data_IF_388711586256
#
_entry.id   IF_388711586256
#
_cell.length_a   1.000
_cell.length_b   1.000
_cell.length_c   1.000
_cell.angle_alpha   90.00
_cell.angle_beta   90.00
_cell.angle_gamma   90.00
#
_symmetry.space_group_name_H-M   'P 1'
#
loop_
_entity.id
_entity.type
_entity.pdbx_description
1 polymer ?
#
# COMPACT_ATOMS: atom_id res chain seq x y z
N UNK A 1 -11.47 -9.43 -15.90
CA UNK A 1 -10.15 -8.35 -15.52
C UNK A 1 -10.84 -6.80 -15.38
N UNK A 2 -10.25 -6.33 -14.42
CA UNK A 2 -10.43 -5.24 -13.44
C UNK A 2 -10.26 -3.98 -14.60
N UNK A 3 -11.14 -2.77 -14.44
CA UNK A 3 -10.82 -1.37 -14.82
C UNK A 3 -9.32 -1.36 -15.03
N UNK A 4 -8.66 -0.51 -15.85
CA UNK A 4 -7.05 -0.05 -15.87
C UNK A 4 -7.74 1.36 -14.96
N UNK A 5 -6.55 2.42 -14.31
CA UNK A 5 -6.62 2.92 -13.86
C UNK A 5 -6.34 4.42 -14.82
N UNK A 6 -6.32 4.41 -16.08
CA UNK A 6 -6.51 5.12 -16.95
C UNK A 6 -8.04 5.15 -17.72
N UNK A 7 -8.96 4.37 -17.08
CA UNK A 7 -10.22 4.05 -17.81
C UNK A 7 -11.35 5.03 -16.26
N UNK A 8 -10.30 5.52 -15.32
CA UNK A 8 -10.98 5.90 -14.08
C UNK A 8 -11.50 7.58 -14.78
N UNK A 9 -12.33 8.14 -14.35
CA UNK A 9 -12.86 9.42 -14.61
C UNK A 9 -12.16 10.27 -14.01
N UNK A 10 -11.73 11.43 -14.19
CA UNK A 10 -11.19 12.95 -13.79
C UNK A 10 -12.53 12.82 -12.24
N UNK A 11 -12.01 13.47 -11.35
CA UNK A 11 -12.90 13.26 -9.78
C UNK A 11 -13.14 11.77 -9.46
N UNK A 12 -12.31 11.29 -9.69
CA UNK A 12 -12.78 9.62 -9.03
C UNK A 12 -11.80 9.76 -8.02
N UNK A 13 -12.73 9.22 -6.97
CA UNK A 13 -11.69 8.72 -4.91
C UNK A 13 -11.65 7.87 -5.09
N UNK A 14 -9.92 7.00 -5.07
CA UNK A 14 -9.59 6.07 -4.87
C UNK A 14 -9.44 5.41 -3.71
N UNK A 15 -9.92 4.52 -2.95
CA UNK A 15 -9.07 4.03 -1.93
C UNK A 15 -8.08 2.98 -1.80
N UNK A 16 -6.84 3.19 -1.52
CA UNK A 16 -5.60 2.78 -1.83
C UNK A 16 -5.35 1.66 -1.47
N UNK A 17 -5.11 0.07 -1.91
CA UNK A 17 -4.86 -1.18 -1.59
C UNK A 17 -3.37 -0.97 -1.62
N UNK A 18 -3.01 -1.88 -0.63
CA UNK A 18 -0.82 -1.94 -0.54
C UNK A 18 -0.54 -2.64 -1.43
N UNK A 19 -1.29 -3.37 -2.34
CA UNK A 19 -0.76 -4.24 -3.93
C UNK A 19 -0.10 -2.88 -4.82
N UNK A 20 -0.99 -1.74 -5.04
CA UNK A 20 -1.19 -0.41 -5.34
C UNK A 20 0.32 0.31 -5.54
N UNK A 21 0.61 0.10 -4.10
CA UNK A 21 1.77 0.93 -3.53
C UNK A 21 3.56 -0.18 -4.17
N UNK A 22 3.03 -1.88 -3.98
CA UNK A 22 4.25 -2.58 -3.95
C UNK A 22 4.32 -2.92 -5.68
N UNK A 23 3.22 -2.70 -6.37
CA UNK A 23 2.87 -2.93 -7.92
C UNK A 23 4.09 -1.37 -8.58
N UNK A 24 4.45 -0.03 -7.85
CA UNK A 24 4.60 0.65 -8.24
C UNK A 24 5.83 0.79 -7.80
N UNK A 25 5.82 0.46 -6.77
CA UNK A 25 7.34 0.21 -5.96
C UNK A 25 8.85 -0.10 -6.63
N UNK A 26 8.41 -1.88 -7.19
CA UNK A 26 9.14 -2.83 -7.32
C UNK A 26 8.69 -3.11 -9.02
N UNK A 27 8.10 -1.93 -9.77
CA UNK A 27 8.14 -2.17 -11.37
C UNK A 27 7.35 -3.48 -11.99
N UNK A 28 6.69 -3.50 -11.34
CA UNK A 28 5.22 -4.95 -12.07
C UNK A 28 5.49 -4.95 -12.77
N UNK A 29 6.11 -6.48 -14.03
CA UNK A 29 5.68 -6.04 -14.93
C UNK A 29 4.93 -5.83 -15.55
N UNK A 30 3.65 -6.47 -15.61
CA UNK A 30 2.17 -5.96 -15.84
C UNK A 30 1.46 -5.05 -15.02
N UNK A 31 1.59 -4.49 -14.02
CA UNK A 31 0.66 -3.71 -13.19
C UNK A 31 1.52 -2.77 -12.67
N UNK A 32 2.77 -2.37 -12.87
CA UNK A 32 3.70 -1.38 -12.65
C UNK A 32 3.49 -0.02 -13.10
N UNK A 33 2.99 -0.22 -14.33
CA UNK A 33 2.88 1.17 -15.63
C UNK A 33 1.97 2.34 -14.99
N UNK A 34 0.91 1.40 -14.85
CA UNK A 34 -0.52 1.85 -14.57
C UNK A 34 -0.54 2.24 -13.24
N UNK A 35 -0.02 0.96 -12.19
CA UNK A 35 -0.01 2.18 -10.75
C UNK A 35 0.71 3.33 -10.41
N UNK A 36 1.68 3.21 -11.40
CA UNK A 36 2.75 4.76 -10.93
C UNK A 36 1.92 5.97 -11.77
N UNK A 37 1.33 5.12 -12.80
CA UNK A 37 0.26 6.68 -13.86
C UNK A 37 -0.71 6.63 -12.62
N UNK A 38 -1.36 5.95 -11.96
CA UNK A 38 -2.80 6.52 -11.13
C UNK A 38 -1.86 7.53 -10.31
N UNK A 39 -0.78 6.84 -9.39
CA UNK A 39 0.12 8.12 -8.81
C UNK A 39 -0.02 9.78 -9.18
N UNK A 40 0.83 9.15 -10.30
CA UNK A 40 0.71 10.30 -11.18
C UNK A 40 -0.49 12.08 -11.49
N UNK A 41 -1.50 10.85 -11.62
CA UNK A 41 -2.81 11.66 -11.74
C UNK A 41 -3.39 11.91 -10.37
N UNK A 42 -3.14 11.26 -8.92
CA UNK A 42 -3.53 11.81 -8.20
C UNK A 42 -2.41 13.00 -7.72
N UNK A 43 -1.42 13.24 -8.16
CA UNK A 43 -0.17 14.24 -7.82
C UNK A 43 -0.65 15.50 -8.56
N UNK A 44 -1.07 15.32 -9.69
CA UNK A 44 -1.47 16.27 -10.64
C UNK A 44 -3.19 16.62 -10.01
N UNK A 45 -3.87 15.93 -9.33
CA UNK A 45 -5.42 16.49 -8.77
C UNK A 45 -6.35 15.83 -9.21
N UNK A 46 -5.79 15.25 -10.85
CA UNK A 46 -7.53 14.76 -11.46
C UNK A 46 -7.77 13.47 -10.79
N UNK A 47 -7.72 12.75 -9.54
CA UNK A 47 -7.80 11.99 -9.22
C UNK A 47 -7.16 12.27 -7.54
N UNK A 48 -8.42 12.07 -6.77
CA UNK A 48 -8.08 11.70 -5.02
C UNK A 48 -7.99 10.37 -4.52
N UNK A 49 -6.52 10.17 -4.20
CA UNK A 49 -5.97 8.80 -3.74
C UNK A 49 -6.55 9.23 -1.85
N UNK A 50 -6.87 8.29 -1.48
CA UNK A 50 -7.19 8.10 0.00
C UNK A 50 -6.31 6.70 0.87
N UNK A 51 -5.87 6.88 1.71
CA UNK A 51 -5.15 5.22 2.11
C UNK A 51 -5.09 5.23 3.65
N UNK A 52 -5.55 4.56 4.45
CA UNK A 52 -5.47 4.82 6.00
C UNK A 52 -4.20 4.00 6.59
N UNK A 53 -4.01 4.56 8.23
CA UNK A 53 -2.12 4.41 8.31
C UNK A 53 -2.35 2.81 8.20
N UNK A 54 -3.74 2.35 8.62
CA UNK A 54 -3.36 0.59 8.67
C UNK A 54 -2.90 -0.01 7.46
N UNK A 55 -3.53 0.37 6.22
CA UNK A 55 -2.88 0.31 5.10
C UNK A 55 -1.13 0.65 5.13
N UNK A 56 -0.93 2.07 5.21
CA UNK A 56 0.45 2.45 4.84
C UNK A 56 1.61 1.37 6.02
N UNK A 57 1.02 0.82 7.07
CA UNK A 57 1.71 0.36 8.38
C UNK A 57 1.82 -0.96 7.62
N UNK A 58 0.67 -1.84 6.79
CA UNK A 58 0.85 -2.85 5.91
C UNK A 58 1.90 -3.07 4.90
N UNK A 59 1.80 -1.38 3.90
CA UNK A 59 2.97 -0.82 3.13
C UNK A 59 4.31 -0.89 3.84
N UNK A 60 4.61 -0.40 4.38
CA UNK A 60 5.53 -0.43 4.90
C UNK A 60 6.11 -1.67 5.42
N UNK A 61 5.70 -2.55 6.17
CA UNK A 61 6.19 -3.97 6.39
C UNK A 61 6.53 -4.69 4.89
N UNK A 62 5.69 -4.74 4.17
CA UNK A 62 5.70 -5.49 3.21
C UNK A 62 7.08 -4.65 1.91
N UNK A 63 7.13 -3.74 1.92
CA UNK A 63 8.21 -3.04 0.91
C UNK A 63 9.57 -3.45 1.92
N UNK A 64 9.67 -3.33 3.42
CA UNK A 64 10.95 -3.42 4.24
C UNK A 64 11.31 -5.35 3.33
N UNK A 65 10.39 -6.24 3.30
CA UNK A 65 10.60 -7.54 3.41
C UNK A 65 10.44 -7.95 1.79
N UNK A 66 9.57 -7.44 0.80
CA UNK A 66 10.36 -7.51 -0.26
C UNK A 66 11.78 -6.91 -1.20
N UNK A 67 12.35 -5.94 -0.55
CA UNK A 67 13.42 -5.35 -0.46
C UNK A 67 14.11 -6.49 0.22
N UNK A 68 14.38 -6.40 1.50
CA UNK A 68 15.37 -8.32 2.14
C UNK A 68 15.50 -9.22 0.73
N UNK A 69 14.09 -9.60 0.43
CA UNK A 69 13.99 -10.48 -0.12
C UNK A 69 15.15 -10.66 -1.46
N UNK A 70 14.88 -9.50 -2.04
CA UNK A 70 15.52 -8.95 -3.28
C UNK A 70 17.16 -8.82 -3.40
N UNK A 71 17.34 -7.99 -2.23
CA UNK A 71 18.85 -7.94 -1.66
C UNK A 71 19.86 -8.50 -1.74
N UNK A 72 19.04 -9.34 -0.55
CA UNK A 72 19.99 -10.46 0.00
C UNK A 72 19.33 -12.06 -0.16
N UNK A 73 18.64 -11.79 -1.49
CA UNK A 73 18.37 -13.57 -1.79
C UNK A 73 17.77 -14.15 -1.19
N UNK A 74 16.82 -13.49 0.34
CA UNK A 74 15.97 -14.68 1.16
C UNK A 74 14.65 -14.77 0.50
N UNK A 75 14.27 -16.18 1.30
CA UNK A 75 12.74 -16.10 0.58
C UNK A 75 12.29 -15.76 1.76
N UNK A 76 10.75 -15.18 1.44
CA UNK A 76 9.66 -13.93 2.28
C UNK A 76 9.51 -14.59 3.95
N UNK A 77 9.83 -15.69 3.50
CA UNK A 77 9.57 -16.56 4.89
C UNK A 77 10.57 -16.03 5.98
N UNK A 78 11.75 -16.13 5.16
CA UNK A 78 12.98 -16.07 6.26
C UNK A 78 13.36 -14.49 6.48
N UNK A 79 12.73 -13.60 5.80
CA UNK A 79 13.35 -12.21 5.60
C UNK A 79 12.93 -11.77 7.26
N UNK A 80 11.74 -11.74 7.47
CA UNK A 80 11.34 -11.32 9.01
C UNK A 80 12.52 -11.55 10.17
N UNK A 81 12.62 -13.18 10.12
CA UNK A 81 13.58 -13.42 10.85
C UNK A 81 15.45 -12.58 10.45
N UNK A 82 15.60 -12.89 9.41
CA UNK A 82 16.58 -12.21 9.37
C UNK A 82 16.95 -10.90 9.59
N UNK A 83 15.53 -9.98 9.41
CA UNK A 83 15.80 -8.58 10.07
C UNK A 83 15.73 -8.40 11.04
N UNK A 84 15.43 -9.42 11.73
CA UNK A 84 15.34 -9.79 13.55
C UNK A 84 16.31 -9.76 14.23
N UNK A 85 17.67 -10.72 13.61
CA UNK A 85 18.66 -10.59 13.88
C UNK A 85 19.49 -10.21 13.74
N UNK A 86 19.49 -9.14 12.40
CA UNK A 86 20.34 -8.38 11.98
C UNK A 86 19.83 -6.91 11.58
N UNK A 87 19.24 -5.92 12.97
CA UNK A 87 18.89 -5.22 12.59
C UNK A 87 19.39 -3.81 12.18
N UNK A 88 20.77 -3.97 12.08
CA UNK A 88 21.18 -2.76 11.40
C UNK A 88 20.73 -2.85 9.72
N UNK A 89 20.45 -3.86 8.92
CA UNK A 89 20.01 -3.98 7.66
C UNK A 89 18.64 -2.80 7.32
N UNK A 90 18.16 -3.13 8.43
CA UNK A 90 17.05 -1.53 8.23
C UNK A 90 17.42 -0.94 7.75
N UNK A 91 18.49 0.38 8.69
CA UNK A 91 19.10 1.28 7.60
C UNK A 91 19.48 1.44 6.89
N UNK A 92 20.01 0.38 6.42
CA UNK A 92 20.86 0.17 5.26
C UNK A 92 20.00 -0.18 3.66
N UNK A 93 18.38 -0.29 4.26
CA UNK A 93 17.73 -0.06 3.22
C UNK A 93 17.56 0.93 2.19
N UNK A 94 17.11 0.66 0.97
CA UNK A 94 16.92 2.17 -0.19
C UNK A 94 15.85 2.81 -0.61
N UNK A 95 14.85 1.36 -0.91
CA UNK A 95 13.82 1.71 -1.68
C UNK A 95 12.53 1.86 -0.73
N UNK A 96 12.34 1.03 0.61
CA UNK A 96 11.51 1.63 1.51
C UNK A 96 11.85 2.75 2.04
N UNK A 97 12.90 3.36 2.09
CA UNK A 97 12.56 4.46 2.67
C UNK A 97 12.39 5.81 1.70
N UNK A 98 12.84 5.64 0.34
CA UNK A 98 12.56 6.13 -0.95
C UNK A 98 10.73 5.90 -1.04
N UNK A 99 10.29 4.69 -0.96
CA UNK A 99 9.03 5.24 -1.36
C UNK A 99 8.13 5.51 -0.40
N UNK A 100 8.41 5.67 1.31
CA UNK A 100 8.18 6.30 2.35
C UNK A 100 8.02 7.93 2.22
N UNK A 101 8.98 8.43 1.54
CA UNK A 101 8.95 9.75 1.54
C UNK A 101 8.33 10.42 0.55
N UNK A 102 8.38 9.26 -0.20
CA UNK A 102 7.45 9.62 -2.22
C UNK A 102 5.92 10.07 -1.51
N UNK A 103 5.48 8.89 0.13
CA UNK A 103 4.19 8.40 -0.17
C UNK A 103 3.74 10.08 0.77
N UNK A 104 4.49 10.35 1.65
CA UNK A 104 4.63 11.85 2.52
C UNK A 104 4.33 12.31 1.73
N UNK A 105 5.17 13.11 0.88
CA UNK A 105 5.29 14.14 0.53
C UNK A 105 4.28 14.24 -0.99
N UNK A 106 3.28 13.50 -1.33
CA UNK A 106 2.52 13.27 -2.65
C UNK A 106 1.19 13.62 -1.82
N UNK A 107 0.09 14.01 -2.88
CA UNK A 107 -1.45 14.51 -2.34
C UNK A 107 -1.77 13.65 -1.76
N UNK A 108 -1.89 12.17 -2.01
CA UNK A 108 -2.63 11.18 -0.84
C UNK A 108 -2.88 11.71 0.32
N UNK A 109 -4.19 11.77 0.60
CA UNK A 109 -4.98 11.59 1.71
C UNK A 109 -4.70 10.43 2.72
N UNK A 110 -4.38 11.01 3.93
CA UNK A 110 -3.88 9.64 4.85
C UNK A 110 -4.79 10.20 6.11
N UNK A 111 -6.03 8.94 5.90
CA UNK A 111 -6.97 8.73 6.88
C UNK A 111 -6.62 8.05 8.20
N UNK A 112 -6.35 8.26 9.32
CA UNK A 112 -6.06 8.01 10.24
C UNK A 112 -7.44 7.01 11.00
N UNK A 113 -6.60 5.68 11.21
CA UNK A 113 -7.41 4.60 12.00
C UNK A 113 -7.92 5.25 13.04
N UNK A 114 -9.18 5.12 13.20
CA UNK A 114 -9.69 5.84 15.00
C UNK A 114 -10.33 4.79 14.89
N UNK A 115 -10.49 4.21 16.36
CA UNK A 115 -11.59 3.73 17.14
C UNK A 115 -12.94 3.15 16.63
N UNK A 116 -13.52 4.25 16.36
CA UNK A 116 -14.59 4.25 15.49
C UNK A 116 -14.79 3.55 14.74
N UNK A 117 -13.62 3.56 13.48
CA UNK A 117 -13.88 2.34 12.62
C UNK A 117 -14.51 0.88 13.07
N UNK A 118 -13.83 0.61 14.34
CA UNK A 118 -14.08 -0.80 14.56
C UNK A 118 -15.52 -1.43 14.44
N UNK A 119 -16.44 -0.67 14.68
CA UNK A 119 -18.15 -1.46 14.64
C UNK A 119 -18.12 -1.47 12.68
N UNK A 120 -17.67 -0.71 11.97
CA UNK A 120 -17.93 -0.34 10.71
C UNK A 120 -17.76 -1.51 10.12
N UNK A 121 -16.40 -2.24 10.15
CA UNK A 121 -15.41 -2.99 9.37
C UNK A 121 -16.27 -4.42 10.15
N UNK A 122 -16.74 -4.15 11.48
CA UNK A 122 -17.19 -5.86 11.69
C UNK A 122 -18.65 -6.27 11.05
N UNK A 123 -19.07 -5.11 11.29
CA UNK A 123 -20.67 -4.71 10.56
C UNK A 123 -20.74 -5.35 8.57
N UNK A 124 -19.50 -4.61 8.22
CA UNK A 124 -19.45 -5.00 7.10
C UNK A 124 -19.09 -6.15 6.64
N UNK A 125 -17.85 -7.04 7.61
CA UNK A 125 -17.44 -7.94 7.15
C UNK A 125 -18.39 -9.61 7.49
N UNK A 126 -19.38 -8.86 8.38
CA UNK A 126 -20.34 -9.84 8.67
C UNK A 126 -21.89 -9.57 7.27
N UNK A 127 -21.66 -8.65 6.82
CA UNK A 127 -22.62 -8.32 5.83
C UNK A 127 -22.36 -9.12 4.49
N UNK A 128 -20.78 -8.68 4.30
CA UNK A 128 -20.39 -9.23 2.91
C UNK A 128 -19.51 -10.23 2.92
N UNK A 129 -19.43 -11.19 3.98
CA UNK A 129 -18.34 -12.43 4.27
C UNK A 129 -16.89 -12.17 3.95
N UNK A 130 -16.75 -10.54 4.46
CA UNK A 130 -15.12 -10.51 4.06
C UNK A 130 -14.36 -11.23 5.66
N UNK A 131 -13.34 -10.99 5.17
CA UNK A 131 -12.05 -11.30 6.11
C UNK A 131 -11.71 -9.73 6.59
N UNK A 132 -11.87 -9.45 8.02
CA UNK A 132 -11.77 -8.37 8.40
C UNK A 132 -10.46 -7.13 7.97
N UNK A 133 -9.75 -7.41 7.51
CA UNK A 133 -8.77 -6.64 6.69
C UNK A 133 -9.19 -6.44 5.40
N UNK A 134 -10.20 -7.23 4.85
CA UNK A 134 -11.17 -6.30 3.56
C UNK A 134 -11.68 -5.84 3.94
N UNK A 135 -13.04 -6.00 5.19
CA UNK A 135 -13.79 -5.40 5.30
C UNK A 135 -13.23 -3.63 5.75
N UNK A 136 -12.02 -3.89 6.62
CA UNK A 136 -11.69 -2.45 7.20
C UNK A 136 -11.04 -1.72 5.86
N UNK A 137 -11.00 -2.00 4.69
CA UNK A 137 -10.80 -1.56 3.41
C UNK A 137 -12.04 -0.89 3.11
N UNK A 138 -13.32 -1.22 2.71
CA UNK A 138 -13.95 -0.70 2.52
C UNK A 138 -14.81 0.09 3.37
N UNK A 139 -14.41 0.16 4.40
CA UNK A 139 -15.01 1.02 5.94
C UNK A 139 -14.37 2.34 5.45
N UNK A 140 -12.99 2.43 4.94
CA UNK A 140 -12.40 3.89 4.71
C UNK A 140 -12.62 4.74 3.37
#
# INVERSE_FOLDING_TARGET
MGLKFGDLPSGTRVYIDTNIFLYSAFKHPVFGDDCREFFIRVDEGEMTGCVSDFVLNEVFHKLMIAEVVKKFKKAAKEAVTYIKRNPEVISNLEVVWREMDIIESSNIIILEDKFSLFPDFVEISRIYNLMATDAMHVSV
#
